data_IF_734825942079
#
_entry.id   IF_734825942079
#
_cell.length_a   1.000
_cell.length_b   1.000
_cell.length_c   1.000
_cell.angle_alpha   90.00
_cell.angle_beta   90.00
_cell.angle_gamma   90.00
#
_symmetry.space_group_name_H-M   'P 1'
#
loop_
_entity.id
_entity.type
_entity.pdbx_description
1 polymer ?
#
# COMPACT_ATOMS: atom_id res chain seq x y z
N UNK A 1 24.75 -1.36 5.18
CA UNK A 1 24.53 -0.58 6.52
C UNK A 1 25.84 0.23 7.48
N UNK A 2 25.92 1.37 7.69
CA UNK A 2 27.10 2.35 8.28
C UNK A 2 26.99 2.36 9.46
N UNK A 3 28.07 2.67 10.40
CA UNK A 3 28.00 2.54 11.78
C UNK A 3 27.30 3.18 12.58
N UNK A 4 26.54 4.58 11.57
CA UNK A 4 25.98 5.38 12.07
C UNK A 4 24.65 5.28 12.30
N UNK A 5 24.55 4.37 11.11
CA UNK A 5 22.74 3.91 11.16
C UNK A 5 22.73 2.68 12.48
N UNK A 6 23.50 2.58 12.65
CA UNK A 6 23.40 1.51 13.71
C UNK A 6 23.08 2.00 14.95
N UNK A 7 23.90 3.37 15.28
CA UNK A 7 24.10 3.52 16.22
C UNK A 7 22.53 4.47 16.51
N UNK A 8 22.49 5.29 15.27
CA UNK A 8 20.96 6.10 15.40
C UNK A 8 19.67 5.06 15.53
N UNK A 9 19.74 3.63 15.90
CA UNK A 9 18.51 2.65 15.72
C UNK A 9 19.09 1.97 17.16
N UNK A 10 20.20 2.54 17.98
CA UNK A 10 20.50 1.98 19.22
C UNK A 10 19.70 2.01 20.50
N UNK A 11 18.60 1.70 21.28
CA UNK A 11 18.43 1.62 22.13
C UNK A 11 16.85 2.91 21.85
N UNK A 12 16.27 2.53 21.04
CA UNK A 12 15.03 3.45 20.90
C UNK A 12 14.09 3.51 21.47
N UNK A 13 13.62 4.92 22.33
CA UNK A 13 12.30 5.09 23.05
C UNK A 13 11.53 5.26 22.57
N UNK A 14 10.14 5.29 23.07
CA UNK A 14 8.98 5.65 22.31
C UNK A 14 8.12 6.46 23.76
N UNK A 15 7.60 7.35 24.07
CA UNK A 15 6.68 7.38 25.10
C UNK A 15 5.74 7.97 24.20
N UNK A 16 4.05 7.38 25.08
CA UNK A 16 3.00 8.29 24.50
C UNK A 16 2.60 9.59 25.54
N UNK A 17 2.13 10.62 25.01
CA UNK A 17 1.49 11.48 25.19
C UNK A 17 0.18 11.52 25.70
N UNK A 18 -0.74 11.70 26.66
CA UNK A 18 -1.80 11.28 26.95
C UNK A 18 -2.40 13.08 27.47
N UNK A 19 -3.94 13.12 28.03
CA UNK A 19 -4.01 13.99 29.03
C UNK A 19 -3.40 14.21 30.16
N UNK A 20 -2.65 13.30 30.65
CA UNK A 20 -2.36 12.61 31.80
C UNK A 20 -1.42 12.85 31.89
N UNK A 21 -0.87 13.15 30.56
CA UNK A 21 0.97 13.13 30.64
C UNK A 21 1.92 12.36 30.41
N UNK A 22 2.95 11.83 30.03
CA UNK A 22 3.70 10.81 29.85
C UNK A 22 3.79 9.41 30.09
N UNK A 23 3.94 8.72 28.95
CA UNK A 23 3.64 7.19 29.48
C UNK A 23 5.12 6.81 30.16
N UNK A 24 5.43 5.66 30.89
CA UNK A 24 6.96 4.93 30.73
C UNK A 24 7.26 4.65 29.60
N UNK A 25 8.53 4.70 29.58
CA UNK A 25 9.05 4.63 28.11
C UNK A 25 9.16 3.00 27.66
N UNK A 26 8.87 3.09 26.47
CA UNK A 26 8.77 1.57 26.00
C UNK A 26 9.83 1.62 24.70
N UNK A 27 10.13 0.59 24.81
CA UNK A 27 11.36 -0.01 24.06
C UNK A 27 11.40 -0.15 22.96
N UNK A 28 11.77 0.07 21.73
CA UNK A 28 11.59 -0.14 20.32
C UNK A 28 12.73 -0.39 19.99
N UNK A 29 12.42 -1.96 20.02
CA UNK A 29 13.76 -2.71 19.41
C UNK A 29 13.09 -3.68 18.16
N UNK A 30 11.92 -3.31 17.70
CA UNK A 30 11.60 -3.78 16.16
C UNK A 30 11.00 -2.64 14.83
N UNK A 31 11.55 -2.72 13.87
CA UNK A 31 10.57 -1.96 12.86
C UNK A 31 12.09 -0.66 12.65
N UNK A 32 11.19 0.58 12.01
CA UNK A 32 11.60 1.76 11.96
C UNK A 32 11.10 2.61 12.84
N UNK A 33 11.78 3.64 12.87
CA UNK A 33 11.19 5.04 13.57
C UNK A 33 10.16 5.96 12.90
N UNK A 34 8.78 5.37 13.36
CA UNK A 34 7.69 6.70 12.83
C UNK A 34 8.21 8.12 12.84
N UNK A 35 8.05 8.89 12.13
CA UNK A 35 8.06 10.25 11.83
C UNK A 35 9.59 10.91 11.54
N UNK A 36 10.72 9.23 11.85
CA UNK A 36 12.00 9.90 11.37
C UNK A 36 12.32 10.23 9.86
N UNK A 37 12.70 11.21 9.30
CA UNK A 37 13.34 11.50 7.74
C UNK A 37 13.92 9.77 7.17
N UNK A 38 15.24 9.27 7.93
CA UNK A 38 15.47 7.70 7.60
C UNK A 38 14.78 6.62 7.63
N UNK A 39 14.00 6.65 8.23
CA UNK A 39 13.14 5.25 8.22
C UNK A 39 12.64 4.52 6.96
N UNK A 40 11.91 5.80 6.01
CA UNK A 40 11.45 5.40 4.26
C UNK A 40 12.73 4.78 3.75
N UNK A 41 13.37 5.34 3.84
CA UNK A 41 14.67 4.67 3.26
C UNK A 41 15.49 3.87 3.31
N UNK A 42 15.88 3.11 4.95
CA UNK A 42 15.98 1.86 5.51
C UNK A 42 14.91 0.84 5.36
N UNK A 43 13.61 1.25 5.14
CA UNK A 43 12.63 0.21 4.62
C UNK A 43 12.96 -0.24 3.47
N UNK A 44 12.92 0.95 2.63
CA UNK A 44 12.67 0.73 1.15
C UNK A 44 14.38 0.06 0.85
N UNK A 45 15.18 -0.03 1.48
CA UNK A 45 16.86 -0.92 1.31
C UNK A 45 16.23 -2.44 1.44
N UNK A 46 15.56 -2.58 2.58
CA UNK A 46 14.99 -3.63 3.28
C UNK A 46 14.20 -4.84 2.27
N UNK A 47 12.91 -3.95 2.04
CA UNK A 47 12.35 -4.60 1.05
C UNK A 47 12.94 -4.48 -0.17
N UNK A 48 13.49 -4.12 -1.05
CA UNK A 48 14.25 -4.05 -2.08
C UNK A 48 14.83 -5.35 -2.45
N UNK A 49 15.18 -6.24 -1.51
CA UNK A 49 15.89 -7.63 -1.24
C UNK A 49 14.65 -8.31 -2.10
N UNK A 50 13.55 -8.71 -1.68
CA UNK A 50 12.44 -9.35 -1.91
C UNK A 50 12.49 -9.38 -3.87
N UNK A 51 12.73 -8.16 -4.79
CA UNK A 51 12.69 -8.33 -6.11
C UNK A 51 13.73 -9.37 -6.68
N UNK A 52 15.05 -9.26 -6.02
CA UNK A 52 16.20 -9.99 -6.67
C UNK A 52 15.44 -11.89 -5.79
N UNK A 53 14.47 -12.01 -4.97
CA UNK A 53 14.39 -13.26 -4.64
C UNK A 53 13.67 -13.80 -5.57
N UNK A 54 12.43 -12.64 -5.96
CA UNK A 54 11.92 -13.64 -7.52
C UNK A 54 12.28 -13.67 -8.52
N UNK A 55 13.18 -12.19 -8.81
CA UNK A 55 14.34 -12.77 -10.40
C UNK A 55 14.83 -14.18 -10.01
N UNK A 56 15.92 -14.27 -8.86
CA UNK A 56 16.63 -15.61 -8.73
C UNK A 56 15.78 -16.80 -8.75
N UNK A 57 14.54 -17.17 -8.53
CA UNK A 57 13.50 -18.44 -8.87
C UNK A 57 12.92 -18.09 -9.90
N UNK A 58 13.23 -16.89 -11.41
CA UNK A 58 12.76 -16.56 -12.68
C UNK A 58 10.92 -16.80 -12.63
N UNK A 59 10.94 -16.68 -11.40
CA UNK A 59 9.28 -16.06 -11.50
C UNK A 59 9.11 -15.13 -12.35
N UNK A 60 7.76 -15.25 -13.25
CA UNK A 60 7.24 -14.31 -14.68
C UNK A 60 6.56 -13.23 -13.99
N UNK A 61 6.56 -12.45 -14.43
CA UNK A 61 5.71 -11.01 -14.48
C UNK A 61 4.87 -10.63 -15.59
N UNK A 62 4.30 -9.50 -15.14
CA UNK A 62 3.51 -8.92 -17.08
C UNK A 62 4.92 -8.00 -17.61
N UNK A 63 4.30 -8.04 -18.58
CA UNK A 63 4.55 -7.07 -19.36
C UNK A 63 4.22 -6.06 -19.68
N UNK A 64 4.58 -4.96 -19.32
CA UNK A 64 4.42 -3.28 -19.44
C UNK A 64 5.29 -2.74 -20.42
N UNK A 65 4.81 -1.74 -21.41
CA UNK A 65 5.31 -1.19 -22.61
C UNK A 65 6.72 -2.05 -22.66
N UNK A 66 7.04 -3.07 -22.86
CA UNK A 66 8.04 -3.61 -22.97
C UNK A 66 9.08 -4.09 -21.73
N UNK A 67 8.76 -3.84 -20.76
CA UNK A 67 9.03 -4.07 -19.16
C UNK A 67 8.56 -5.16 -18.48
N UNK A 68 9.30 -6.11 -18.06
CA UNK A 68 9.36 -7.55 -17.33
C UNK A 68 8.66 -6.40 -15.82
N UNK A 69 7.72 -6.70 -15.44
CA UNK A 69 7.12 -6.11 -14.05
C UNK A 69 6.56 -7.52 -13.24
N UNK A 70 6.98 -7.97 -12.30
CA UNK A 70 6.94 -8.82 -11.37
C UNK A 70 6.38 -8.27 -9.89
N UNK A 71 6.46 -7.29 -9.76
CA UNK A 71 6.58 -6.52 -8.52
C UNK A 71 5.95 -5.14 -8.24
N UNK A 72 5.42 -4.70 -7.80
CA UNK A 72 5.17 -2.97 -7.28
C UNK A 72 5.16 -2.97 -5.78
N UNK A 73 5.96 -2.37 -5.37
CA UNK A 73 6.39 -1.75 -3.61
C UNK A 73 6.19 -0.16 -3.57
N UNK A 74 5.16 -0.26 -2.57
CA UNK A 74 4.88 1.36 -2.50
C UNK A 74 4.41 1.33 -0.73
N UNK A 75 5.81 1.90 0.18
CA UNK A 75 6.11 1.41 1.34
C UNK A 75 5.09 0.01 1.82
N UNK A 76 4.53 -0.20 2.82
CA UNK A 76 4.23 -1.24 3.06
C UNK A 76 3.06 -2.37 2.11
N UNK A 77 2.52 -1.81 1.02
CA UNK A 77 1.98 -2.72 0.24
C UNK A 77 2.75 -2.75 -1.28
N UNK A 78 2.39 -4.09 -1.23
CA UNK A 78 3.36 -5.57 -1.92
C UNK A 78 2.27 -5.55 -2.89
N UNK A 79 2.20 -6.05 -4.46
CA UNK A 79 1.47 -6.03 -5.45
C UNK A 79 2.32 -7.29 -6.07
N UNK A 80 2.33 -8.39 -6.06
CA UNK A 80 3.18 -9.43 -7.11
C UNK A 80 1.70 -9.49 -8.31
N UNK A 81 2.84 -9.64 -9.28
CA UNK A 81 2.22 -9.69 -10.80
C UNK A 81 2.89 -10.84 -11.53
N UNK A 82 1.80 -11.46 -11.86
CA UNK A 82 2.00 -13.07 -12.61
C UNK A 82 1.46 -13.19 -13.92
N UNK A 83 1.80 -14.20 -14.61
CA UNK A 83 0.74 -14.69 -15.91
C UNK A 83 0.20 -15.36 -15.76
N UNK A 84 0.38 -16.57 -15.04
CA UNK A 84 -0.34 -17.99 -14.55
C UNK A 84 -0.44 -18.11 -13.08
N UNK A 85 -1.40 -19.14 -12.59
CA UNK A 85 -1.51 -19.57 -10.88
C UNK A 85 -0.12 -20.35 -10.46
N UNK A 86 0.48 -21.16 -11.55
CA UNK A 86 2.09 -21.51 -10.67
C UNK A 86 2.79 -20.71 -10.58
N UNK A 87 3.09 -19.48 -11.07
CA UNK A 87 3.80 -18.49 -10.76
C UNK A 87 3.35 -17.36 -9.42
N UNK A 88 1.93 -17.17 -9.50
CA UNK A 88 1.66 -16.37 -8.36
C UNK A 88 1.79 -17.39 -6.91
N UNK A 89 1.39 -18.61 -7.37
CA UNK A 89 2.35 -19.55 -5.93
C UNK A 89 3.37 -19.79 -5.45
N UNK A 90 3.88 -19.80 -6.68
CA UNK A 90 5.69 -19.50 -6.58
C UNK A 90 6.33 -18.29 -5.72
N UNK A 91 5.77 -17.69 -6.41
CA UNK A 91 5.98 -16.02 -5.57
C UNK A 91 5.34 -15.71 -3.96
N UNK A 92 4.16 -16.17 -3.82
CA UNK A 92 3.44 -16.16 -2.75
C UNK A 92 4.29 -17.20 -1.55
N UNK A 93 5.36 -18.43 -2.02
CA UNK A 93 5.81 -18.61 -0.91
C UNK A 93 6.92 -18.02 -0.78
N UNK A 94 7.49 -17.71 -1.70
CA UNK A 94 8.97 -16.95 -2.12
C UNK A 94 8.78 -15.51 -0.70
N UNK A 95 7.59 -15.14 -1.06
CA UNK A 95 6.97 -14.13 -0.15
C UNK A 95 7.00 -14.26 1.36
N UNK A 96 6.28 -15.08 1.64
CA UNK A 96 6.10 -16.09 2.93
C UNK A 96 7.81 -16.33 3.10
N UNK A 97 8.78 -16.78 2.63
CA UNK A 97 10.23 -17.03 3.02
C UNK A 97 10.96 -15.77 3.58
N UNK A 98 11.08 -14.93 2.85
CA UNK A 98 11.22 -13.57 2.77
C UNK A 98 10.83 -13.11 4.32
N UNK A 99 9.58 -12.59 4.24
CA UNK A 99 9.12 -12.08 5.48
C UNK A 99 9.25 -12.90 6.69
N UNK A 100 9.14 -14.02 6.72
CA UNK A 100 9.20 -14.88 8.29
C UNK A 100 11.45 -14.74 8.13
N UNK A 101 12.25 -14.98 7.31
CA UNK A 101 13.65 -13.82 7.77
C UNK A 101 13.71 -12.80 7.75
N UNK A 102 12.97 -11.89 7.31
CA UNK A 102 12.66 -10.75 7.97
C UNK A 102 11.97 -10.22 8.95
N UNK A 103 11.77 -11.36 9.77
CA UNK A 103 10.15 -11.18 10.74
C UNK A 103 9.25 -10.28 10.34
N UNK A 104 8.51 -9.66 8.86
CA UNK A 104 7.33 -9.39 8.75
C UNK A 104 6.55 -9.90 9.09
N UNK A 105 4.99 -9.62 8.88
CA UNK A 105 3.87 -10.51 9.22
C UNK A 105 3.26 -9.45 7.78
N UNK A 106 2.35 -10.56 6.99
CA UNK A 106 1.48 -10.12 6.17
C UNK A 106 0.23 -10.40 6.58
N UNK A 107 -0.87 -9.24 6.44
CA UNK A 107 -1.93 -9.05 6.81
C UNK A 107 -3.17 -10.21 5.81
N UNK A 108 -3.13 -11.10 6.30
CA UNK A 108 -4.23 -11.91 5.02
C UNK A 108 -5.16 -11.41 4.99
N UNK A 109 -6.24 -10.55 5.92
CA UNK A 109 -7.45 -10.44 6.04
C UNK A 109 -7.45 -8.92 4.75
N UNK A 110 -6.27 -8.23 4.71
CA UNK A 110 -5.98 -7.38 3.67
C UNK A 110 -5.28 -7.98 2.74
N UNK A 111 -5.16 -9.00 1.79
CA UNK A 111 -4.00 -9.38 1.15
C UNK A 111 -5.58 -9.84 0.58
N UNK A 112 -5.55 -10.09 -0.99
CA UNK A 112 -6.49 -10.31 -2.15
C UNK A 112 -5.65 -10.49 -3.10
N UNK A 113 -6.63 -11.65 -4.01
CA UNK A 113 -5.83 -12.30 -5.50
C UNK A 113 -7.23 -11.56 -6.48
N UNK A 114 -6.78 -10.62 -7.20
CA UNK A 114 -7.49 -10.30 -8.68
C UNK A 114 -6.89 -11.17 -9.50
N UNK A 115 -8.30 -11.96 -10.67
CA UNK A 115 -7.53 -12.25 -12.10
C UNK A 115 -8.01 -11.30 -12.65
N UNK A 116 -7.04 -10.99 -13.61
CA UNK A 116 -7.47 -10.10 -14.79
C UNK A 116 -7.62 -10.91 -16.04
N UNK A 117 -8.40 -10.90 -16.64
CA UNK A 117 -9.03 -11.31 -18.17
C UNK A 117 -8.38 -13.25 -18.32
N UNK A 118 -8.98 -13.90 -17.42
CA UNK A 118 -8.83 -15.36 -18.33
C UNK A 118 -9.83 -15.70 -18.85
N UNK A 119 -9.47 -16.35 -20.11
CA UNK A 119 -10.09 -17.13 -21.18
C UNK A 119 -10.91 -17.95 -20.66
N UNK A 120 -10.66 -18.72 -19.65
CA UNK A 120 -11.05 -19.41 -18.53
C UNK A 120 -11.39 -19.42 -17.40
N UNK A 121 -12.79 -19.91 -16.97
CA UNK A 121 -12.59 -20.02 -15.17
C UNK A 121 -11.98 -20.93 -15.02
N UNK A 122 -10.67 -19.86 -14.37
CA UNK A 122 -9.73 -20.50 -13.85
C UNK A 122 -9.77 -20.51 -12.05
N UNK A 123 -10.69 -20.99 -11.40
CA UNK A 123 -10.40 -21.67 -10.06
C UNK A 123 -9.45 -21.83 -9.80
N UNK A 124 -8.36 -20.88 -9.33
CA UNK A 124 -7.43 -21.22 -8.59
C UNK A 124 -7.58 -20.61 -6.81
N UNK A 125 -7.41 -21.78 -6.05
CA UNK A 125 -7.56 -20.94 -4.73
C UNK A 125 -5.99 -21.19 -4.22
N UNK A 126 -5.71 -19.44 -3.66
CA UNK A 126 -4.42 -19.43 -3.48
C UNK A 126 -4.48 -19.48 -1.96
N UNK A 127 -3.45 -19.50 -1.57
CA UNK A 127 -3.23 -19.88 -0.43
C UNK A 127 -1.65 -18.58 0.22
N UNK A 128 -2.05 -18.44 1.30
CA UNK A 128 -0.37 -17.70 2.09
C UNK A 128 -0.44 -18.39 3.56
N UNK A 129 0.36 -18.78 3.86
CA UNK A 129 0.55 -19.50 5.08
C UNK A 129 -0.93 -20.14 5.76
N UNK A 130 -1.03 -21.12 5.03
CA UNK A 130 -2.35 -21.75 4.84
C UNK A 130 -3.47 -21.33 5.67
N UNK A 131 -3.64 -20.16 4.81
CA UNK A 131 -4.76 -18.97 4.64
C UNK A 131 -5.66 -18.73 3.54
N UNK A 132 -6.51 -19.06 3.57
CA UNK A 132 -6.89 -18.72 1.38
C UNK A 132 -6.88 -17.57 1.68
N UNK A 133 -6.50 -16.76 0.52
CA UNK A 133 -6.93 -15.49 -0.35
C UNK A 133 -8.35 -15.77 -0.62
N UNK A 134 -8.57 -14.45 -0.32
CA UNK A 134 -10.15 -13.88 -1.08
C UNK A 134 -9.70 -13.68 -2.56
N UNK A 135 -10.70 -14.53 -3.24
CA UNK A 135 -10.48 -13.32 -5.01
C UNK A 135 -11.31 -12.62 -4.29
N UNK A 136 -11.02 -11.45 -5.38
CA UNK A 136 -12.04 -10.30 -5.52
C UNK A 136 -11.72 -9.84 -6.97
N UNK A 137 -12.85 -9.13 -7.48
CA UNK A 137 -13.50 -8.38 -8.43
C UNK A 137 -12.43 -6.81 -9.01
N UNK A 138 -12.51 -6.77 -7.65
CA UNK A 138 -12.28 -5.13 -7.75
C UNK A 138 -11.62 -5.07 -6.05
N UNK A 139 -10.52 -4.02 -6.82
CA UNK A 139 -9.39 -3.74 -5.13
C UNK A 139 -9.37 -2.17 -5.30
N UNK A 140 -9.60 -1.96 -3.92
CA UNK A 140 -8.48 -0.37 -3.95
C UNK A 140 -7.15 -0.30 -3.84
N UNK A 141 -6.35 0.09 -4.52
CA UNK A 141 -4.52 0.41 -4.82
C UNK A 141 -4.93 1.66 -4.74
N UNK A 142 -3.67 2.17 -3.67
CA UNK A 142 -3.62 3.66 -3.86
C UNK A 142 -4.38 4.94 -4.09
N UNK A 143 -5.47 4.54 -3.39
CA UNK A 143 -6.99 5.44 -3.30
C UNK A 143 -7.55 4.72 -5.06
N UNK A 144 -6.69 4.25 -5.84
CA UNK A 144 -7.65 3.62 -6.64
C UNK A 144 -8.21 2.66 -7.08
N UNK A 145 -9.82 2.66 -7.44
CA UNK A 145 -10.43 1.42 -7.56
C UNK A 145 -9.82 0.66 -8.74
N UNK A 146 -9.32 -0.65 -8.78
CA UNK A 146 -8.81 -1.39 -9.75
C UNK A 146 -10.37 -2.37 -10.23
N UNK A 147 -10.64 -2.68 -11.47
CA UNK A 147 -11.68 -3.85 -11.69
C UNK A 147 -10.95 -4.87 -12.42
N UNK A 148 -11.20 -5.94 -12.10
CA UNK A 148 -10.45 -7.23 -13.24
C UNK A 148 -10.83 -7.11 -14.37
N UNK A 149 -12.12 -6.43 -15.42
CA UNK A 149 -12.12 -5.87 -16.05
C UNK A 149 -10.99 -4.72 -16.81
N UNK A 150 -10.50 -4.19 -15.93
CA UNK A 150 -9.86 -3.64 -16.21
C UNK A 150 -10.61 -1.76 -17.09
N UNK A 151 -11.61 -2.17 -16.49
CA UNK A 151 -12.75 -1.06 -17.07
C UNK A 151 -12.44 0.59 -16.14
N UNK A 152 -12.16 1.19 -16.63
CA UNK A 152 -11.85 2.67 -15.67
C UNK A 152 -12.81 3.55 -15.24
N UNK A 153 -14.08 3.01 -16.30
CA UNK A 153 -15.28 3.80 -16.11
C UNK A 153 -15.58 3.81 -14.33
N UNK A 154 -15.72 2.58 -14.13
CA UNK A 154 -16.05 2.49 -12.35
C UNK A 154 -15.20 2.91 -11.84
N UNK A 155 -14.31 3.61 -11.46
CA UNK A 155 -12.68 4.23 -10.78
C UNK A 155 -13.13 5.57 -10.95
N UNK A 156 -13.21 5.99 -12.39
CA UNK A 156 -13.72 7.61 -12.88
C UNK A 156 -14.64 8.29 -11.71
N UNK A 157 -16.09 7.38 -11.91
CA UNK A 157 -17.35 7.91 -12.06
C UNK A 157 -17.10 7.58 -9.62
N UNK A 158 -16.37 6.98 -9.53
CA UNK A 158 -15.89 6.67 -7.90
C UNK A 158 -15.20 8.02 -7.68
N UNK A 159 -13.56 8.20 -8.31
CA UNK A 159 -13.26 9.74 -8.01
C UNK A 159 -14.32 10.79 -8.40
N UNK A 160 -14.79 11.31 -9.54
CA UNK A 160 -15.85 12.00 -9.50
C UNK A 160 -16.62 12.33 -8.17
N UNK A 161 -17.43 10.83 -8.26
CA UNK A 161 -18.32 10.73 -6.69
C UNK A 161 -17.32 11.78 -5.34
N UNK A 162 -16.33 11.00 -5.39
CA UNK A 162 -15.68 11.12 -4.15
C UNK A 162 -15.37 12.95 -4.34
N UNK A 163 -15.16 13.77 -5.03
CA UNK A 163 -14.77 14.86 -5.53
C UNK A 163 -16.34 15.68 -5.37
N UNK A 164 -17.32 14.91 -6.16
CA UNK A 164 -18.42 16.11 -5.49
C UNK A 164 -18.85 15.97 -4.14
N UNK A 165 -18.49 14.92 -3.31
CA UNK A 165 -18.53 14.70 -1.82
C UNK A 165 -17.70 15.67 -0.97
N UNK A 166 -16.43 15.70 -1.54
CA UNK A 166 -15.32 16.77 -1.03
C UNK A 166 -15.81 18.39 -1.07
N UNK A 167 -16.14 18.60 -2.31
CA UNK A 167 -16.90 19.64 -2.83
C UNK A 167 -18.09 20.53 -1.97
N UNK A 168 -18.74 19.53 -2.18
CA UNK A 168 -20.46 19.60 -0.78
C UNK A 168 -19.75 19.93 0.80
N UNK A 169 -19.04 18.87 0.69
CA UNK A 169 -17.91 18.89 2.44
C UNK A 169 -17.40 20.28 2.45
N UNK A 170 -16.71 20.66 1.66
CA UNK A 170 -15.90 22.45 1.71
C UNK A 170 -17.60 23.40 1.13
N UNK A 171 -18.58 23.26 0.70
CA UNK A 171 -19.41 23.80 0.54
C UNK A 171 -20.16 24.10 1.98
N UNK A 172 -20.52 23.40 2.51
CA UNK A 172 -21.12 23.43 3.63
C UNK A 172 -20.29 23.80 4.97
N UNK A 173 -19.38 23.65 4.90
CA UNK A 173 -18.35 24.32 5.88
C UNK A 173 -18.14 25.47 5.91
N UNK A 174 -17.86 25.94 4.45
CA UNK A 174 -17.87 27.67 4.34
C UNK A 174 -18.88 28.26 4.71
N UNK A 175 -20.56 27.74 4.41
CA UNK A 175 -21.48 28.42 4.75
C UNK A 175 -21.91 28.54 6.18
N UNK A 176 -21.27 27.31 6.93
CA UNK A 176 -21.15 27.56 8.20
C UNK A 176 -20.30 28.42 8.74
N UNK A 177 -19.26 28.63 8.70
CA UNK A 177 -18.10 29.65 9.04
C UNK A 177 -18.58 31.22 8.34
N UNK A 178 -19.33 31.08 7.19
CA UNK A 178 -20.12 32.54 6.70
C UNK A 178 -19.16 32.63 6.14
N UNK A 179 -17.96 31.77 5.52
CA UNK A 179 -17.00 32.63 4.82
C UNK A 179 -17.30 33.26 3.25
N UNK A 180 -17.13 34.23 3.06
CA UNK A 180 -17.63 34.87 1.80
C UNK A 180 -16.51 34.99 0.46
N UNK A 181 -15.18 35.47 1.02
CA UNK A 181 -14.30 35.53 0.28
C UNK A 181 -13.81 34.33 -1.10
N UNK A 182 -13.72 34.84 -2.04
CA UNK A 182 -14.01 33.92 -3.16
C UNK A 182 -12.41 33.31 -3.42
N UNK A 183 -10.98 34.19 -2.85
CA UNK A 183 -9.86 33.82 -2.87
C UNK A 183 -9.89 32.48 -1.90
N UNK A 184 -10.17 32.63 -0.79
CA UNK A 184 -10.00 31.56 0.20
C UNK A 184 -10.80 30.51 -0.10
N UNK A 185 -12.08 30.55 -0.85
CA UNK A 185 -13.11 29.17 -1.20
C UNK A 185 -11.87 28.94 -2.13
N UNK A 186 -11.54 29.56 -3.50
CA UNK A 186 -10.53 29.08 -4.30
C UNK A 186 -9.34 27.92 -3.31
N UNK A 187 -8.70 28.56 -2.59
CA UNK A 187 -7.75 27.99 -1.55
C UNK A 187 -8.04 27.10 -1.00
N UNK A 188 -9.43 27.00 -0.52
CA UNK A 188 -9.72 25.66 0.41
C UNK A 188 -9.88 24.52 -0.51
N UNK A 189 -10.43 24.92 -1.70
CA UNK A 189 -11.07 24.01 -3.09
C UNK A 189 -9.83 23.46 -3.62
N UNK A 190 -8.62 24.09 -4.03
CA UNK A 190 -7.39 23.47 -4.49
C UNK A 190 -6.70 22.72 -3.22
N UNK A 191 -6.82 23.13 -1.91
CA UNK A 191 -6.14 21.94 -1.07
C UNK A 191 -7.63 21.21 -0.63
N UNK A 192 -8.28 21.01 -0.26
CA UNK A 192 -9.34 19.86 0.12
C UNK A 192 -9.95 18.89 -1.10
N UNK A 193 -10.27 19.89 -2.21
CA UNK A 193 -11.03 19.10 -3.29
C UNK A 193 -10.39 18.65 -4.79
N UNK A 194 -9.19 19.10 -4.86
CA UNK A 194 -8.69 18.77 -5.44
C UNK A 194 -7.82 17.37 -5.61
N UNK A 195 -7.57 17.43 -4.34
CA UNK A 195 -6.28 16.56 -4.18
C UNK A 195 -7.62 14.79 -4.26
N UNK A 196 -8.81 14.90 -4.05
CA UNK A 196 -9.55 13.96 -4.08
C UNK A 196 -10.14 13.22 -5.54
N UNK A 197 -9.72 14.52 -6.52
CA UNK A 197 -10.44 14.45 -7.89
C UNK A 197 -8.87 13.71 -8.59
#
# INVERSE_FOLDING_TARGET
>A
MTVSTIRLYKNVIAKLKSNEGWSKDIKCNIGVKQGCPLSPTLFGIYIDKLEGCLEEARCDGMILAGIVVILLLYADDIVLLARCPSDLDKQLRLLKDFCSTMGMIVNTDKTKVMIIKSKKDTYANFMYDNSNLEEVFSYKYLGIDIHHKLNWNYSIEKMINGGWKAYFGLENNCKIANLVMWDKKKFLFETLVTPVI
#
